data_IF_905123930593
#
_entry.id   IF_905123930593
#
_cell.length_a   1.000
_cell.length_b   1.000
_cell.length_c   1.000
_cell.angle_alpha   90.00
_cell.angle_beta   90.00
_cell.angle_gamma   90.00
#
_symmetry.space_group_name_H-M   'P 1'
#
loop_
_entity.id
_entity.type
_entity.pdbx_description
1 polymer ?
#
# COMPACT_ATOMS: atom_id res chain seq x y z
N UNK A 1 0.94 -17.94 0.38
CA UNK A 1 1.31 -17.49 1.09
C UNK A 1 1.92 -15.69 1.89
N UNK A 2 0.63 -15.50 3.16
CA UNK A 2 0.17 -14.34 3.19
C UNK A 2 0.78 -14.26 4.89
N UNK A 3 1.13 -15.33 5.09
CA UNK A 3 1.10 -15.48 6.74
C UNK A 3 3.01 -15.53 6.89
N UNK A 4 3.87 -15.65 6.08
CA UNK A 4 5.41 -15.29 6.20
C UNK A 4 5.67 -13.95 6.39
N UNK A 5 5.09 -13.12 6.03
CA UNK A 5 5.03 -11.52 6.67
C UNK A 5 4.39 -10.73 7.57
N UNK A 6 4.11 -11.84 8.61
CA UNK A 6 3.71 -11.52 9.54
C UNK A 6 4.55 -11.93 10.73
N UNK A 7 5.56 -12.86 10.75
CA UNK A 7 6.70 -13.28 11.26
C UNK A 7 8.06 -11.93 11.27
N UNK A 8 7.88 -11.39 10.73
CA UNK A 8 9.00 -10.57 10.87
C UNK A 8 8.64 -9.03 10.64
N UNK A 9 7.82 -8.30 10.99
CA UNK A 9 7.01 -7.20 10.43
C UNK A 9 6.34 -6.22 11.48
N UNK A 10 6.68 -4.86 12.49
CA UNK A 10 6.18 -4.16 13.10
C UNK A 10 4.75 -3.88 12.85
N UNK A 11 3.73 -5.09 11.87
CA UNK A 11 2.53 -4.47 11.60
C UNK A 11 1.48 -5.06 12.58
N UNK A 12 0.78 -3.80 12.62
CA UNK A 12 -0.67 -4.49 13.97
C UNK A 12 -1.37 -5.13 13.51
N UNK A 13 -1.54 -4.31 11.73
CA UNK A 13 -3.05 -4.77 10.52
C UNK A 13 -2.12 -4.86 9.37
N UNK A 14 -3.23 -5.59 8.70
CA UNK A 14 -2.97 -5.81 7.35
C UNK A 14 -4.25 -5.92 6.99
N UNK A 15 -4.68 -5.89 5.74
CA UNK A 15 -5.94 -5.59 4.69
C UNK A 15 -5.39 -6.06 3.26
N UNK A 16 -6.18 -6.98 2.52
CA UNK A 16 -6.00 -7.37 1.27
C UNK A 16 -7.18 -7.31 0.39
N UNK A 17 -7.04 -6.01 -0.95
CA UNK A 17 -8.20 -5.83 -1.70
C UNK A 17 -7.42 -5.91 -3.17
N UNK A 18 -8.23 -6.03 -4.17
CA UNK A 18 -8.18 -6.96 -5.14
C UNK A 18 -8.71 -5.43 -6.24
N UNK A 19 -8.10 -5.13 -7.26
CA UNK A 19 -8.60 -4.47 -8.56
C UNK A 19 -8.39 -4.78 -9.57
N UNK A 20 -9.62 -6.09 -10.19
CA UNK A 20 -9.21 -6.85 -11.05
C UNK A 20 -8.33 -7.60 -11.07
N UNK A 21 -7.17 -7.83 -11.90
CA UNK A 21 -6.15 -9.06 -11.47
C UNK A 21 -4.88 -8.08 -10.89
N UNK A 22 -5.33 -6.92 -10.28
CA UNK A 22 -3.93 -6.27 -9.17
C UNK A 22 -4.72 -6.24 -8.06
N UNK A 23 -3.55 -7.02 -6.99
CA UNK A 23 -3.51 -7.10 -5.77
C UNK A 23 -2.91 -5.80 -5.29
N UNK A 24 -3.65 -5.33 -4.34
CA UNK A 24 -2.97 -4.23 -3.29
C UNK A 24 -3.32 -4.67 -1.68
N UNK A 25 -2.31 -4.96 -1.23
CA UNK A 25 -1.83 -4.59 0.06
C UNK A 25 -1.51 -3.86 0.84
N UNK A 26 -2.12 -3.79 1.82
CA UNK A 26 -2.08 -2.49 2.89
C UNK A 26 -1.59 -3.21 4.41
N UNK A 27 -0.92 -2.33 5.11
CA UNK A 27 -0.50 -2.55 5.83
C UNK A 27 0.02 -1.58 6.97
N UNK A 28 -0.30 -1.88 8.72
CA UNK A 28 -0.74 -0.56 9.41
C UNK A 28 0.71 -1.04 10.29
N UNK A 29 1.98 -0.04 10.60
CA UNK A 29 2.75 -0.75 11.78
C UNK A 29 2.23 0.55 12.61
N UNK A 30 2.96 0.54 13.70
CA UNK A 30 3.43 1.42 14.83
C UNK A 30 3.81 3.00 14.19
N UNK A 31 4.54 3.48 12.96
CA UNK A 31 5.38 4.64 12.70
C UNK A 31 4.43 4.85 11.15
N UNK A 32 4.43 3.86 10.77
CA UNK A 32 4.02 4.02 8.97
C UNK A 32 2.91 3.14 8.69
N UNK A 33 2.44 3.40 7.33
CA UNK A 33 1.63 2.46 6.49
C UNK A 33 2.35 2.17 5.55
N UNK A 34 2.49 0.87 4.90
CA UNK A 34 2.54 0.20 3.61
C UNK A 34 1.59 -0.08 2.46
N UNK A 35 1.27 0.37 1.85
CA UNK A 35 0.73 0.07 0.36
C UNK A 35 1.47 -0.35 -0.75
N UNK A 36 1.49 -1.87 -1.16
CA UNK A 36 2.09 -2.63 -1.90
C UNK A 36 0.88 -2.86 -3.15
N UNK A 37 1.04 -2.05 -4.50
CA UNK A 37 0.04 -2.71 -5.57
C UNK A 37 1.36 -3.63 -6.35
N UNK A 38 0.92 -4.83 -6.63
CA UNK A 38 1.46 -5.98 -7.24
C UNK A 38 0.46 -6.28 -8.36
N UNK A 39 0.92 -6.91 -10.02
CA UNK A 39 0.26 -7.54 -11.18
C UNK A 39 1.08 -8.57 -11.11
N UNK A 40 0.67 -9.95 -11.25
CA UNK A 40 1.56 -10.70 -11.64
C UNK A 40 2.21 -11.03 -13.16
N UNK A 41 1.25 -10.31 -13.77
CA UNK A 41 1.08 -10.60 -15.17
C UNK A 41 1.71 -9.45 -15.95
N UNK A 42 1.84 -8.13 -15.71
CA UNK A 42 2.04 -6.57 -16.06
C UNK A 42 2.29 -5.80 -15.41
N UNK A 43 3.27 -4.91 -15.43
CA UNK A 43 3.36 -3.30 -15.01
C UNK A 43 1.86 -2.61 -14.87
N UNK A 44 2.45 -2.41 -13.19
CA UNK A 44 0.96 -1.22 -12.78
C UNK A 44 1.05 0.14 -13.40
N UNK A 45 -0.68 -0.02 -14.29
CA UNK A 45 -0.55 1.31 -14.69
C UNK A 45 -0.52 2.34 -14.09
N UNK A 46 -0.74 3.65 -14.14
CA UNK A 46 -1.00 4.96 -13.47
C UNK A 46 -2.20 5.37 -13.19
N UNK A 47 -3.35 4.83 -13.73
CA UNK A 47 -4.14 4.75 -13.42
C UNK A 47 -5.03 3.68 -11.95
N UNK A 48 -4.18 2.98 -11.71
CA UNK A 48 -4.37 1.87 -10.89
C UNK A 48 -3.61 2.59 -9.43
N UNK A 49 -2.12 3.37 -9.72
CA UNK A 49 -1.64 3.90 -8.49
C UNK A 49 -3.01 5.32 -8.26
N UNK A 50 -2.89 6.02 -8.93
CA UNK A 50 -4.19 7.05 -8.69
C UNK A 50 -5.38 6.65 -8.06
N UNK A 51 -6.13 5.15 -8.70
CA UNK A 51 -7.17 4.95 -7.55
C UNK A 51 -7.21 4.64 -6.28
N UNK A 52 -5.51 3.70 -6.22
CA UNK A 52 -5.60 3.56 -4.89
C UNK A 52 -5.71 4.81 -3.87
N UNK A 53 -3.93 5.62 -4.63
CA UNK A 53 -3.93 6.64 -3.67
C UNK A 53 -5.10 7.16 -3.11
N UNK A 54 -5.72 8.11 -3.90
CA UNK A 54 -7.48 8.55 -3.57
C UNK A 54 -8.09 7.92 -3.01
N UNK A 55 -7.92 6.43 -3.11
CA UNK A 55 -8.31 5.46 -1.96
C UNK A 55 -8.40 6.30 -0.33
N UNK A 56 -6.70 5.09 -0.39
CA UNK A 56 -6.13 5.63 1.18
C UNK A 56 -6.81 6.78 1.48
N UNK A 57 -6.03 7.84 1.03
CA UNK A 57 -6.03 8.82 1.41
C UNK A 57 -7.35 9.43 1.40
N UNK A 58 -8.54 9.35 1.17
CA UNK A 58 -10.25 9.38 1.62
C UNK A 58 -10.27 8.77 3.03
N UNK A 59 -9.58 7.20 3.26
CA UNK A 59 -10.45 6.41 3.81
C UNK A 59 -9.00 6.52 5.17
N UNK A 60 -7.92 7.06 5.19
CA UNK A 60 -6.97 7.52 6.25
C UNK A 60 -7.48 8.84 6.62
N UNK A 61 -8.07 9.80 6.53
CA UNK A 61 -8.09 11.28 6.04
C UNK A 61 -8.20 11.44 7.59
N UNK A 62 -8.01 10.64 8.83
CA UNK A 62 -8.41 11.15 10.49
C UNK A 62 -7.38 12.65 10.77
N UNK A 63 -6.12 12.54 10.20
CA UNK A 63 -4.93 13.24 9.98
C UNK A 63 -3.74 12.47 10.78
N UNK A 64 -3.98 11.32 10.85
CA UNK A 64 -2.60 10.28 11.54
C UNK A 64 -1.85 9.90 10.75
N UNK A 65 -2.53 10.08 9.40
CA UNK A 65 -0.65 10.05 7.91
C UNK A 65 -0.63 11.31 7.58
N UNK A 66 0.66 11.17 6.78
CA UNK A 66 1.32 12.55 5.66
C UNK A 66 1.06 12.11 4.67
N UNK A 67 0.14 12.41 4.35
CA UNK A 67 -0.17 12.25 2.63
C UNK A 67 0.44 13.25 1.77
N UNK A 68 0.94 13.92 2.29
CA UNK A 68 1.85 15.02 1.71
C UNK A 68 3.14 14.25 1.25
N UNK A 69 4.04 13.57 2.07
CA UNK A 69 4.79 13.39 1.56
C UNK A 69 5.59 11.74 1.60
N UNK A 70 4.34 11.12 0.59
CA UNK A 70 4.47 9.79 0.38
C UNK A 70 5.38 9.40 -0.26
N UNK A 71 6.60 8.14 -0.11
CA UNK A 71 7.81 7.65 -0.97
C UNK A 71 7.08 6.33 -1.72
N UNK A 72 7.36 6.18 -2.81
CA UNK A 72 7.42 5.30 -3.94
C UNK A 72 8.26 4.65 -4.31
N UNK A 73 8.36 3.23 -4.04
CA UNK A 73 9.17 2.60 -5.48
C UNK A 73 8.67 1.55 -6.09
N UNK A 74 9.31 1.42 -7.21
CA UNK A 74 8.45 1.18 -8.38
C UNK A 74 9.54 0.16 -9.16
N UNK A 75 8.64 -0.82 -9.79
CA UNK A 75 9.26 -2.44 -9.88
C UNK A 75 8.50 -3.11 -10.84
N UNK A 76 9.11 -3.94 -11.68
CA UNK A 76 8.65 -4.36 -12.35
C UNK A 76 6.88 -4.89 -12.12
N UNK A 77 5.63 -4.75 -12.76
CA UNK A 77 4.68 -5.65 -11.57
C UNK A 77 4.21 -4.93 -10.39
N UNK A 78 5.03 -4.32 -9.63
CA UNK A 78 4.78 -3.71 -8.37
C UNK A 78 5.36 -1.98 -7.75
N UNK A 79 4.56 -1.79 -7.09
CA UNK A 79 4.38 -0.12 -6.68
C UNK A 79 4.41 -0.22 -5.05
N UNK A 80 5.31 0.12 -4.71
CA UNK A 80 4.92 -0.06 -2.98
C UNK A 80 4.90 1.85 -2.70
N UNK A 81 3.98 2.31 -1.61
CA UNK A 81 3.75 3.51 -1.00
C UNK A 81 3.93 3.37 0.42
N UNK A 82 5.20 4.53 1.22
CA UNK A 82 6.01 4.01 2.37
C UNK A 82 4.90 5.65 2.95
N UNK A 83 4.12 5.59 3.84
CA UNK A 83 3.67 6.90 4.44
C UNK A 83 3.86 7.11 6.29
N UNK A 84 3.97 7.95 6.90
CA UNK A 84 4.66 8.19 8.08
C UNK A 84 3.25 8.74 8.26
N UNK A 85 3.20 7.81 9.97
CA UNK A 85 2.24 8.59 10.74
C UNK A 85 2.69 10.05 11.39
N UNK A 86 1.95 10.83 11.76
CA UNK A 86 2.30 12.39 12.19
C UNK A 86 2.47 11.78 13.92
#
# INVERSE_FOLDING_TARGET
MVYNQLNNTDANMIKVYTIGNTTVIYTDAAKHAEIVIKNDNRNILPNEIDFVHNYFQRKLSDGTYDFEHISYLESPGLIEMSIIKK
#
